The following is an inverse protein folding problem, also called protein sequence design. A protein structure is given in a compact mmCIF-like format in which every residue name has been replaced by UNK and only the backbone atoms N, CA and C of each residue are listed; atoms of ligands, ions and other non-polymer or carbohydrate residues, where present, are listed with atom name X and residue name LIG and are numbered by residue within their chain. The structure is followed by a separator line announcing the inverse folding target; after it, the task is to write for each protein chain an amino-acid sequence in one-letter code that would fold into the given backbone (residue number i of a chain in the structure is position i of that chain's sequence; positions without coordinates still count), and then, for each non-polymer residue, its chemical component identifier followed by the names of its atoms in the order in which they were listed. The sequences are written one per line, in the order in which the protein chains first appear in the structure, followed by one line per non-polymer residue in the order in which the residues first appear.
data_IF_361475471011
#
_entry.id   IF_361475471011
#
_cell.length_a   1.000
_cell.length_b   1.000
_cell.length_c   1.000
_cell.angle_alpha   90.00
_cell.angle_beta   90.00
_cell.angle_gamma   90.00
#
_symmetry.space_group_name_H-M   'P 1'
#
loop_
_entity.id
_entity.type
_entity.pdbx_description
1 polymer ?
#
# COMPACT_ATOMS: atom_id res chain seq x y z
N UNK A 1 0.32 55.29 -0.89
CA UNK A 1 0.70 53.87 -1.49
C UNK A 1 1.36 53.08 0.04
N UNK A 2 0.33 52.48 1.07
CA UNK A 2 0.83 52.00 2.18
C UNK A 2 0.20 50.29 2.03
N UNK A 3 1.27 49.63 2.11
CA UNK A 3 1.47 47.81 1.96
C UNK A 3 1.39 47.59 3.39
N UNK A 4 0.21 47.30 3.97
CA UNK A 4 -0.05 46.29 4.78
C UNK A 4 0.53 45.45 5.40
N UNK A 5 1.70 44.90 5.95
CA UNK A 5 2.79 44.07 6.52
C UNK A 5 1.30 43.01 6.89
N UNK A 6 0.77 41.84 6.02
CA UNK A 6 0.23 41.26 6.95
C UNK A 6 1.00 40.53 8.00
N UNK A 7 0.54 40.38 9.19
CA UNK A 7 1.06 39.12 10.32
C UNK A 7 0.95 38.18 10.41
N UNK A 8 1.58 37.19 9.88
CA UNK A 8 1.71 35.76 9.11
C UNK A 8 1.42 34.97 10.84
N UNK A 9 -0.10 34.97 11.09
CA UNK A 9 -0.42 34.71 12.34
C UNK A 9 0.13 32.75 12.14
N UNK A 10 1.29 32.41 13.06
CA UNK A 10 1.63 31.52 13.16
C UNK A 10 0.76 30.42 14.34
N UNK A 11 -0.09 29.86 12.86
CA UNK A 11 -1.30 28.55 13.34
C UNK A 11 -0.19 27.51 14.57
N UNK A 12 -0.82 27.71 15.53
CA UNK A 12 -0.11 26.80 16.55
C UNK A 12 -0.57 26.09 16.42
N UNK A 13 0.50 24.67 15.59
CA UNK A 13 0.12 23.60 15.20
C UNK A 13 0.73 22.84 16.14
N UNK A 14 -0.12 22.44 17.25
CA UNK A 14 0.35 20.96 18.11
C UNK A 14 1.38 20.83 17.39
N UNK A 15 2.68 20.26 18.14
CA UNK A 15 3.78 19.39 17.60
C UNK A 15 3.26 18.15 17.95
N UNK A 16 2.98 17.56 16.44
CA UNK A 16 2.60 16.06 16.65
C UNK A 16 3.82 15.17 17.28
N UNK A 17 3.48 14.36 18.49
CA UNK A 17 4.89 14.08 19.29
C UNK A 17 5.35 13.26 18.94
N UNK A 18 7.05 13.12 18.40
CA UNK A 18 7.67 12.85 17.85
C UNK A 18 7.91 11.43 18.28
N UNK A 19 6.47 10.63 18.24
CA UNK A 19 6.71 9.30 18.92
C UNK A 19 7.58 8.66 17.66
N UNK A 20 9.03 7.96 17.82
CA UNK A 20 9.94 7.22 16.82
C UNK A 20 8.50 6.22 17.38
N UNK A 21 8.12 5.45 15.72
CA UNK A 21 7.25 3.96 16.14
C UNK A 21 8.51 2.96 16.68
N UNK A 22 7.77 2.09 17.66
CA UNK A 22 9.20 0.60 17.61
C UNK A 22 9.71 0.41 16.98
N UNK A 23 10.67 -0.01 16.69
CA UNK A 23 11.28 -1.19 15.90
C UNK A 23 10.53 -2.58 16.04
N UNK A 24 10.31 -3.12 14.31
CA UNK A 24 9.54 -4.20 14.68
C UNK A 24 10.47 -5.34 14.70
N UNK A 25 11.67 -5.30 14.67
CA UNK A 25 13.01 -6.14 15.24
C UNK A 25 12.55 -5.95 16.86
N UNK A 26 12.87 -7.25 17.97
CA UNK A 26 13.52 -7.19 19.36
C UNK A 26 14.54 -8.09 19.12
N UNK A 27 15.41 -7.50 19.30
CA UNK A 27 16.98 -7.60 19.50
C UNK A 27 17.83 -6.99 18.69
N UNK A 28 18.84 -7.47 19.14
CA UNK A 28 20.46 -6.75 18.13
C UNK A 28 20.84 -7.48 17.17
N UNK A 29 20.71 -8.98 17.33
CA UNK A 29 21.47 -10.15 16.59
C UNK A 29 20.56 -10.31 14.75
N UNK A 30 21.33 -9.63 14.12
CA UNK A 30 20.84 -10.16 12.54
C UNK A 30 21.63 -10.61 12.06
N UNK A 31 21.67 -11.66 11.30
CA UNK A 31 22.68 -12.64 11.05
C UNK A 31 22.29 -12.42 9.08
N UNK A 32 23.39 -12.73 8.18
CA UNK A 32 23.12 -13.23 7.14
C UNK A 32 22.35 -14.91 6.89
N UNK A 33 22.81 -15.51 7.95
CA UNK A 33 21.93 -17.43 7.86
C UNK A 33 20.71 -16.78 7.86
N UNK A 34 20.10 -15.91 8.49
CA UNK A 34 18.62 -16.38 8.47
C UNK A 34 17.95 -15.32 7.75
N UNK A 35 17.60 -16.13 6.33
CA UNK A 35 17.21 -15.74 5.32
C UNK A 35 15.74 -14.59 5.75
N UNK A 36 14.88 -15.95 6.11
CA UNK A 36 13.53 -15.15 6.81
C UNK A 36 13.28 -13.72 7.15
N UNK A 37 14.42 -13.59 8.55
CA UNK A 37 14.37 -12.09 8.49
C UNK A 37 14.92 -10.93 7.53
N UNK A 38 16.39 -11.54 7.13
CA UNK A 38 16.60 -10.84 6.40
C UNK A 38 15.59 -10.31 4.92
N UNK A 39 14.92 -11.17 4.24
CA UNK A 39 14.18 -11.47 3.18
C UNK A 39 12.97 -10.00 3.35
N UNK A 40 12.51 -9.94 4.38
CA UNK A 40 11.43 -8.88 4.83
C UNK A 40 11.70 -7.66 4.13
N UNK A 41 13.28 -7.59 4.30
CA UNK A 41 13.59 -5.88 4.06
C UNK A 41 14.31 -5.83 2.64
N UNK A 42 14.15 -6.64 1.97
CA UNK A 42 14.48 -6.55 0.87
C UNK A 42 13.35 -6.71 -0.30
N UNK A 43 13.26 -5.84 -1.53
CA UNK A 43 11.85 -5.94 -2.62
C UNK A 43 11.83 -6.65 -3.42
N UNK A 44 10.82 -7.01 -3.74
CA UNK A 44 10.42 -8.30 -4.66
C UNK A 44 11.58 -8.08 -5.83
N UNK A 45 12.22 -6.72 -6.33
CA UNK A 45 13.25 -6.58 -7.35
C UNK A 45 15.14 -7.05 -7.02
N UNK A 46 14.72 -7.15 -5.29
CA UNK A 46 16.26 -7.90 -4.82
C UNK A 46 17.15 -6.37 -4.63
N UNK A 47 15.92 -5.13 -4.30
CA UNK A 47 16.41 -3.86 -4.18
C UNK A 47 16.27 -3.96 -2.26
N UNK A 48 17.36 -3.73 -1.44
CA UNK A 48 17.22 -3.11 0.21
C UNK A 48 16.21 -1.68 0.24
N UNK A 49 15.22 -2.42 0.81
CA UNK A 49 13.92 -1.32 1.27
C UNK A 49 14.66 -0.26 2.21
N UNK A 50 14.22 1.20 2.35
CA UNK A 50 14.39 2.20 2.37
C UNK A 50 14.41 2.17 3.93
N UNK A 51 15.16 2.43 5.18
CA UNK A 51 15.10 2.75 6.32
C UNK A 51 13.52 3.31 6.72
N UNK A 52 12.67 4.44 6.24
CA UNK A 52 11.32 5.02 5.68
C UNK A 52 10.40 4.19 5.81
N UNK A 53 10.79 2.94 4.99
CA UNK A 53 9.25 1.69 4.76
C UNK A 53 9.41 0.96 5.76
N UNK A 54 11.08 0.65 6.14
CA UNK A 54 11.08 -0.45 6.92
C UNK A 54 11.08 -0.30 8.74
N UNK A 55 10.91 1.07 8.93
CA UNK A 55 10.87 1.52 10.22
C UNK A 55 11.38 1.40 11.45
N UNK A 56 13.00 0.83 10.77
CA UNK A 56 13.94 0.27 11.83
C UNK A 56 14.44 1.67 12.51
N UNK A 57 15.41 1.39 12.87
CA UNK A 57 16.00 1.81 13.84
C UNK A 57 17.53 2.45 13.00
N UNK A 58 18.61 3.56 13.03
CA UNK A 58 19.44 3.76 12.38
C UNK A 58 20.67 2.69 12.52
N UNK A 59 21.02 2.15 13.49
CA UNK A 59 21.83 0.91 14.09
C UNK A 59 21.33 -0.81 13.69
N UNK A 60 20.07 -1.02 13.56
CA UNK A 60 19.12 -2.19 13.08
C UNK A 60 19.52 -1.84 11.31
N UNK A 61 19.21 -0.97 10.74
CA UNK A 61 18.88 -0.74 9.24
C UNK A 61 20.48 -0.64 8.60
N UNK A 62 21.33 -0.42 9.47
CA UNK A 62 23.15 -0.97 9.40
C UNK A 62 23.34 -1.89 9.18
N UNK A 63 22.89 -3.11 9.98
CA UNK A 63 23.22 -4.06 10.36
C UNK A 63 22.71 -5.07 9.49
N UNK A 64 21.28 -4.54 9.04
CA UNK A 64 20.55 -5.45 7.87
C UNK A 64 21.14 -5.23 7.04
N UNK A 65 21.61 -4.08 6.35
CA UNK A 65 22.36 -3.74 5.34
C UNK A 65 23.71 -4.63 5.50
N UNK A 66 24.38 -4.47 6.57
CA UNK A 66 25.29 -5.52 5.93
C UNK A 66 25.27 -7.20 6.13
N UNK A 67 24.35 -7.33 7.17
CA UNK A 67 24.05 -9.01 6.37
C UNK A 67 23.41 -9.28 5.30
N UNK A 68 22.61 -8.38 4.54
CA UNK A 68 22.10 -8.22 3.25
C UNK A 68 23.37 -8.69 2.31
N UNK A 69 24.24 -7.52 2.10
CA UNK A 69 25.59 -7.43 1.48
C UNK A 69 26.18 -9.35 1.44
N UNK A 70 26.55 -9.46 2.70
CA UNK A 70 27.31 -10.54 3.07
C UNK A 70 26.32 -11.71 2.56
N UNK A 71 25.07 -12.40 2.73
CA UNK A 71 23.99 -13.00 2.22
C UNK A 71 24.35 -12.86 0.28
N UNK A 72 23.97 -11.82 0.04
CA UNK A 72 24.36 -11.94 -1.57
C UNK A 72 25.87 -12.36 -2.24
N UNK A 73 27.24 -11.97 -1.30
CA UNK A 73 27.82 -12.62 -1.34
C UNK A 73 28.42 -14.17 -1.85
N UNK A 74 27.66 -14.41 -0.55
CA UNK A 74 27.29 -15.77 -0.14
C UNK A 74 26.52 -16.78 -0.96
N UNK A 75 25.65 -15.82 -2.24
CA UNK A 75 24.67 -16.66 -3.13
C UNK A 75 23.72 -16.75 -2.60
N UNK A 76 23.32 -16.29 -0.88
CA UNK A 76 21.72 -16.97 -0.34
C UNK A 76 20.91 -15.67 -1.22
N UNK A 77 21.08 -14.91 -1.63
CA UNK A 77 20.23 -13.92 -1.73
C UNK A 77 20.54 -13.52 -3.08
N UNK A 78 19.66 -13.17 -4.22
CA UNK A 78 19.95 -12.63 -5.57
C UNK A 78 20.32 -10.88 -5.68
N UNK A 79 21.29 -10.38 -6.41
CA UNK A 79 21.54 -9.06 -6.63
C UNK A 79 20.36 -8.72 -7.67
N UNK A 80 20.35 -9.17 -8.23
CA UNK A 80 18.48 -8.70 -9.50
C UNK A 80 17.64 -9.72 -9.37
N UNK A 81 16.54 -9.72 -9.21
CA UNK A 81 15.85 -10.76 -10.08
C UNK A 81 14.79 -10.05 -11.41
N UNK A 82 14.97 -11.04 -12.23
CA UNK A 82 13.93 -10.51 -13.21
C UNK A 82 12.62 -10.15 -13.48
N UNK A 83 12.36 -8.95 -13.58
CA UNK A 83 10.68 -8.30 -13.55
C UNK A 83 10.16 -9.84 -14.64
N UNK A 84 8.87 -10.46 -14.07
CA UNK A 84 8.52 -11.30 -14.54
C UNK A 84 7.64 -10.55 -15.25
N UNK A 85 7.37 -10.81 -16.80
CA UNK A 85 6.63 -9.46 -17.76
C UNK A 85 5.41 -9.99 -17.86
N UNK A 86 4.12 -9.25 -16.92
CA UNK A 86 3.03 -9.52 -17.07
C UNK A 86 2.36 -10.40 -18.68
N UNK A 87 1.90 -11.57 -18.75
CA UNK A 87 1.50 -11.90 -19.60
C UNK A 87 0.21 -11.16 -20.22
N UNK A 88 0.11 -10.27 -21.19
CA UNK A 88 -1.14 -9.55 -21.52
C UNK A 88 -2.17 -11.02 -22.58
N UNK A 89 -3.24 -11.70 -21.69
CA UNK A 89 -4.01 -12.29 -22.21
C UNK A 89 -4.47 -11.55 -23.01
N UNK A 90 -4.63 -11.99 -24.47
CA UNK A 90 -5.48 -11.50 -25.46
C UNK A 90 -6.88 -11.65 -24.80
N UNK A 91 -7.45 -9.97 -25.05
CA UNK A 91 -9.16 -10.00 -24.92
C UNK A 91 -9.98 -10.81 -25.40
N UNK A 92 -10.56 -12.15 -24.49
CA UNK A 92 -11.67 -12.86 -25.71
C UNK A 92 -12.74 -11.66 -25.58
N UNK A 93 -13.22 -12.30 -26.89
CA UNK A 93 -13.93 -10.91 -27.86
C UNK A 93 -15.70 -11.48 -27.05
N UNK A 94 -15.84 -10.24 -26.09
CA UNK A 94 -17.02 -10.34 -25.47
C UNK A 94 -18.17 -10.19 -26.88
N UNK A 95 -18.59 -11.50 -27.42
CA UNK A 95 -20.21 -11.38 -27.78
C UNK A 95 -21.38 -10.44 -27.20
N UNK A 96 -21.05 -9.23 -27.92
CA UNK A 96 -22.82 -8.21 -27.15
C UNK A 96 -24.17 -9.36 -28.18
N UNK A 97 -24.46 -10.28 -27.38
CA UNK A 97 -26.07 -10.69 -27.99
C UNK A 97 -26.62 -9.50 -27.35
N UNK A 98 -27.56 -8.91 -28.58
CA UNK A 98 -28.56 -8.39 -27.88
C UNK A 98 -30.04 -9.08 -27.22
N UNK A 99 -30.01 -9.10 -25.86
CA UNK A 99 -30.24 -9.29 -24.99
C UNK A 99 -32.30 -8.59 -25.27
N UNK A 100 -32.85 -9.00 -26.14
CA UNK A 100 -34.31 -8.51 -26.28
C UNK A 100 -35.14 -8.47 -25.31
N UNK A 101 -35.33 -7.26 -24.30
CA UNK A 101 -36.10 -7.42 -22.76
C UNK A 101 -37.38 -7.41 -23.32
N UNK A 102 -38.09 -8.79 -22.98
CA UNK A 102 -39.46 -8.76 -23.16
C UNK A 102 -40.59 -7.61 -22.64
N UNK A 103 -41.42 -7.20 -22.81
CA UNK A 103 -41.92 -6.21 -21.80
C UNK A 103 -43.21 -6.76 -21.76
N UNK A 104 -43.39 -6.69 -20.79
CA UNK A 104 -44.38 -7.16 -19.47
C UNK A 104 -45.36 -6.19 -19.84
N UNK A 105 -46.74 -6.63 -19.94
CA UNK A 105 -48.18 -5.35 -20.20
C UNK A 105 -48.17 -4.90 -18.75
N UNK A 106 -48.64 -3.57 -18.58
CA UNK A 106 -48.87 -2.90 -17.48
C UNK A 106 -50.47 -3.86 -17.31
N UNK A 107 -50.33 -3.94 -15.91
CA UNK A 107 -51.84 -4.32 -15.06
C UNK A 107 -52.41 -2.65 -14.68
N UNK A 108 -53.62 -3.00 -14.70
CA UNK A 108 -53.97 -0.97 -14.35
C UNK A 108 -54.49 -1.58 -12.90
N UNK A 109 -54.18 -0.16 -13.06
CA UNK A 109 -54.20 0.09 -11.10
C UNK A 109 -55.28 0.61 -10.66
N UNK A 110 -55.92 -0.07 -9.90
CA UNK A 110 -57.79 -0.13 -9.26
C UNK A 110 -57.49 0.78 -8.21
N UNK A 111 -58.17 1.91 -8.18
CA UNK A 111 -58.35 3.25 -7.49
C UNK A 111 -58.99 2.96 -6.71
N UNK A 112 -58.73 2.12 -5.48
CA UNK A 112 -59.64 1.97 -3.69
C UNK A 112 -59.23 3.39 -2.79
N UNK A 113 -60.38 4.09 -2.86
CA UNK A 113 -60.23 4.79 -1.22
C UNK A 113 -60.50 3.91 -0.36
N UNK A 114 -59.62 4.56 0.86
CA UNK A 114 -60.03 4.00 2.42
C UNK A 114 -59.07 4.68 3.19
N UNK A 115 -60.11 5.30 4.07
CA UNK A 115 -59.94 5.75 5.04
C UNK A 115 -58.61 6.21 6.10
N UNK A 116 -58.53 7.79 6.70
CA UNK A 116 -57.50 7.59 7.60
C UNK A 116 -58.10 7.61 8.99
N UNK A 117 -58.04 6.96 9.60
CA UNK A 117 -58.15 7.01 11.68
C UNK A 117 -57.67 7.88 12.25
N UNK A 118 -58.28 8.37 12.82
CA UNK A 118 -57.93 9.37 13.94
C UNK A 118 -57.00 9.04 15.32
#
# INVERSE_FOLDING_TARGET
MDKSKRPFLKKNKKKRSFRRPLSPIQGNQIHHKNISLIGRFISQQGKILSRRVTRLTLKQQRLVTKAIKIARILVLLPFRTNKKKWKRTKPTTRTTGLRTRERTKPTARTTGLRTRNK
#
